data_IF_912137431730
#
_entry.id   IF_912137431730
#
_cell.length_a   1.000
_cell.length_b   1.000
_cell.length_c   1.000
_cell.angle_alpha   90.00
_cell.angle_beta   90.00
_cell.angle_gamma   90.00
#
_symmetry.space_group_name_H-M   'P 1'
#
loop_
_entity.id
_entity.type
_entity.pdbx_description
1 polymer ?
#
# COMPACT_ATOMS: atom_id res chain seq x y z
N UNK A 1 -0.17 25.87 2.75
CA UNK A 1 0.99 26.00 2.28
C UNK A 1 1.74 24.70 1.70
N UNK A 2 1.53 23.91 0.89
CA UNK A 2 1.97 22.47 -0.09
C UNK A 2 2.89 22.14 0.21
N UNK A 3 3.98 23.07 0.22
CA UNK A 3 5.79 22.86 0.12
C UNK A 3 5.82 22.22 1.78
N UNK A 4 5.51 22.68 2.58
CA UNK A 4 5.36 22.06 4.23
C UNK A 4 5.25 20.93 4.34
N UNK A 5 4.04 20.14 3.25
CA UNK A 5 3.71 19.11 3.41
C UNK A 5 4.60 18.15 2.61
N UNK A 6 5.52 17.97 1.81
CA UNK A 6 6.45 18.25 1.04
C UNK A 6 7.31 18.00 1.76
N UNK A 7 7.98 18.84 2.57
CA UNK A 7 8.80 18.84 3.31
C UNK A 7 8.95 17.88 4.12
N UNK A 8 7.77 18.02 5.15
CA UNK A 8 7.68 16.88 6.60
C UNK A 8 7.25 15.82 5.65
N UNK A 9 6.78 14.88 4.36
CA UNK A 9 7.00 13.94 3.75
C UNK A 9 8.50 13.34 3.79
N UNK A 10 9.23 14.70 3.11
CA UNK A 10 11.27 14.03 2.44
C UNK A 10 11.17 13.59 4.11
N UNK A 11 11.28 14.66 5.20
CA UNK A 11 11.84 14.28 6.10
C UNK A 11 11.79 12.91 6.54
N UNK A 12 10.17 12.07 6.53
CA UNK A 12 9.88 10.92 7.49
C UNK A 12 10.66 10.29 6.47
N UNK A 13 10.60 9.82 4.92
CA UNK A 13 10.89 8.66 4.00
C UNK A 13 12.79 8.75 4.45
N UNK A 14 13.01 10.07 4.60
CA UNK A 14 14.31 10.04 4.99
C UNK A 14 14.75 9.08 6.31
N UNK A 15 14.24 9.86 7.45
CA UNK A 15 14.57 9.25 8.43
C UNK A 15 13.92 7.32 8.68
N UNK A 16 12.90 7.24 7.65
CA UNK A 16 13.10 5.95 7.79
C UNK A 16 14.18 4.80 6.95
N UNK A 17 14.67 5.60 5.99
CA UNK A 17 15.98 5.14 4.78
C UNK A 17 16.89 4.75 6.17
N UNK A 18 17.53 5.88 6.91
CA UNK A 18 18.08 6.64 7.98
C UNK A 18 18.27 4.92 8.68
N UNK A 19 17.27 5.38 9.33
CA UNK A 19 16.74 3.65 10.28
C UNK A 19 16.97 2.29 9.70
N UNK A 20 16.48 2.13 8.51
CA UNK A 20 16.60 1.01 7.80
C UNK A 20 17.89 0.77 7.80
N UNK A 21 18.70 1.27 7.08
CA UNK A 21 20.20 1.49 7.22
C UNK A 21 20.95 1.18 8.16
N UNK A 22 20.84 1.92 9.52
CA UNK A 22 20.99 1.65 10.08
C UNK A 22 20.98 0.16 11.02
N UNK A 23 20.00 -0.54 10.82
CA UNK A 23 19.75 -2.13 10.93
C UNK A 23 20.15 -2.64 9.98
N UNK A 24 20.42 -2.59 8.67
CA UNK A 24 21.03 -3.45 7.99
C UNK A 24 22.89 -3.26 8.24
N UNK A 25 22.95 -2.43 8.66
CA UNK A 25 24.53 -1.83 9.16
C UNK A 25 24.90 -2.76 10.66
N UNK A 26 24.03 -3.29 11.50
CA UNK A 26 24.08 -3.77 12.06
C UNK A 26 24.34 -5.56 12.03
N UNK A 27 23.53 -5.77 10.93
CA UNK A 27 23.41 -7.33 10.57
C UNK A 27 24.07 -7.79 9.37
N UNK A 28 24.72 -6.70 8.80
CA UNK A 28 25.31 -6.95 7.04
C UNK A 28 26.31 -8.04 7.20
N UNK A 29 27.54 -8.14 8.38
CA UNK A 29 28.25 -8.58 8.64
C UNK A 29 28.16 -9.72 9.67
N UNK A 30 26.83 -10.44 9.97
CA UNK A 30 26.49 -11.12 10.57
C UNK A 30 27.61 -12.63 10.51
N UNK A 31 27.78 -13.24 11.25
CA UNK A 31 28.58 -14.74 11.61
C UNK A 31 27.12 -15.56 11.43
N UNK A 32 26.32 -15.19 12.36
CA UNK A 32 24.76 -16.01 12.45
C UNK A 32 23.48 -15.81 11.50
N UNK A 33 23.79 -15.58 10.29
CA UNK A 33 22.64 -15.32 9.21
C UNK A 33 21.39 -16.07 9.20
N UNK A 34 22.15 -17.35 9.02
CA UNK A 34 20.64 -18.75 9.34
C UNK A 34 20.31 -18.47 10.69
N UNK A 35 20.56 -18.42 11.62
CA UNK A 35 19.78 -18.22 13.15
C UNK A 35 18.90 -17.34 13.33
N UNK A 36 19.38 -15.91 12.17
CA UNK A 36 18.79 -14.47 12.47
C UNK A 36 17.76 -14.88 11.47
N UNK A 37 18.11 -15.34 10.74
CA UNK A 37 16.92 -15.61 9.31
C UNK A 37 15.89 -16.75 9.97
N UNK A 38 16.17 -17.40 10.43
CA UNK A 38 14.92 -18.61 11.29
C UNK A 38 14.86 -17.95 12.18
N UNK A 39 15.30 -16.80 13.09
CA UNK A 39 14.05 -16.03 14.12
C UNK A 39 13.41 -15.42 13.54
N UNK A 40 13.15 -14.57 11.99
CA UNK A 40 12.73 -13.75 11.70
C UNK A 40 11.55 -14.76 11.18
N UNK A 41 11.43 -15.80 10.57
CA UNK A 41 10.56 -16.81 10.16
C UNK A 41 9.62 -17.55 10.77
N UNK A 42 10.35 -17.69 12.12
CA UNK A 42 9.79 -18.85 13.04
C UNK A 42 8.33 -18.28 13.81
N UNK A 43 7.44 -18.28 14.32
CA UNK A 43 6.48 -18.21 15.43
C UNK A 43 7.00 -17.97 16.78
N UNK A 44 7.27 -17.22 17.65
CA UNK A 44 7.48 -17.48 18.92
C UNK A 44 9.11 -17.71 19.17
N UNK A 45 10.02 -17.65 17.63
CA UNK A 45 11.52 -18.18 17.90
C UNK A 45 12.31 -17.73 19.38
N UNK A 46 12.83 -18.23 19.65
CA UNK A 46 13.61 -18.05 20.74
C UNK A 46 15.02 -16.47 20.70
N UNK A 47 14.87 -15.23 21.02
CA UNK A 47 15.92 -14.80 20.70
C UNK A 47 17.48 -15.37 21.02
N UNK A 48 17.33 -15.99 22.38
CA UNK A 48 18.90 -16.30 23.09
C UNK A 48 19.44 -17.00 21.86
N UNK A 49 18.95 -17.68 20.87
CA UNK A 49 19.78 -18.21 19.46
C UNK A 49 20.53 -17.50 18.70
N UNK A 50 20.73 -15.96 18.99
CA UNK A 50 21.70 -15.19 18.82
C UNK A 50 22.06 -14.60 19.47
N UNK A 51 23.44 -14.86 19.65
CA UNK A 51 24.73 -15.07 20.68
C UNK A 51 25.02 -13.55 20.72
N UNK A 52 25.08 -13.09 19.66
CA UNK A 52 25.71 -11.61 19.65
C UNK A 52 24.46 -10.50 20.31
N UNK A 53 25.00 -9.93 21.58
CA UNK A 53 23.93 -9.21 21.92
C UNK A 53 23.21 -7.74 21.18
N UNK A 54 24.30 -7.24 20.65
CA UNK A 54 23.83 -6.01 19.22
C UNK A 54 22.69 -6.84 18.56
N UNK A 55 23.61 -7.67 17.40
CA UNK A 55 22.56 -8.34 16.43
C UNK A 55 21.31 -8.85 16.74
N UNK A 56 21.17 -9.52 18.21
CA UNK A 56 19.61 -10.12 18.94
C UNK A 56 19.33 -8.66 19.41
N UNK A 57 19.84 -7.48 19.66
CA UNK A 57 18.67 -6.46 20.29
C UNK A 57 18.07 -5.91 18.64
N UNK A 58 18.78 -5.43 17.69
CA UNK A 58 18.44 -5.48 16.47
C UNK A 58 17.58 -6.17 16.04
N UNK A 59 17.90 -7.99 16.05
CA UNK A 59 16.43 -8.50 15.54
C UNK A 59 15.51 -8.35 16.29
N UNK A 60 15.37 -8.16 17.52
CA UNK A 60 14.44 -8.40 18.52
C UNK A 60 13.10 -7.12 17.67
N UNK A 61 14.13 -5.81 17.85
CA UNK A 61 13.26 -4.54 17.80
C UNK A 61 13.28 -4.63 15.97
N UNK A 62 13.66 -5.49 15.30
CA UNK A 62 12.92 -5.36 13.68
C UNK A 62 12.18 -5.82 13.83
N UNK A 63 11.86 -7.35 14.44
CA UNK A 63 10.76 -8.44 14.57
C UNK A 63 9.66 -7.83 15.03
N UNK A 64 9.42 -6.90 15.95
CA UNK A 64 8.52 -6.10 16.72
C UNK A 64 8.02 -5.08 15.99
N UNK A 65 8.92 -3.88 14.96
CA UNK A 65 8.69 -3.15 14.32
C UNK A 65 7.74 -3.98 12.96
N UNK A 66 8.29 -4.76 12.65
CA UNK A 66 7.49 -5.55 11.42
C UNK A 66 6.00 -5.86 11.72
N UNK A 67 5.58 -6.30 13.10
CA UNK A 67 4.50 -6.65 13.80
C UNK A 67 3.62 -5.62 13.78
N UNK A 68 4.51 -4.12 14.28
CA UNK A 68 3.55 -2.78 14.39
C UNK A 68 3.03 -2.42 13.08
N UNK A 69 3.47 -2.69 11.86
CA UNK A 69 4.15 -2.20 10.38
C UNK A 69 2.56 -3.31 10.21
N UNK A 70 2.14 -4.44 10.72
CA UNK A 70 1.30 -5.18 10.21
C UNK A 70 -0.20 -4.58 11.09
N UNK A 71 0.22 -3.95 12.12
CA UNK A 71 -0.71 -3.04 12.82
C UNK A 71 -1.39 -2.09 11.71
N UNK A 72 -0.72 -1.20 11.37
CA UNK A 72 -0.58 -0.05 10.96
C UNK A 72 -1.10 -0.22 9.42
N UNK A 73 -0.59 -1.63 8.87
CA UNK A 73 -1.22 -1.70 7.26
C UNK A 73 -2.83 -1.71 7.58
N UNK A 74 -3.36 -2.75 8.88
CA UNK A 74 -5.19 -3.10 9.09
C UNK A 74 -5.40 -1.77 9.42
N UNK A 75 -5.26 -0.79 10.16
CA UNK A 75 -5.74 0.33 10.71
C UNK A 75 -5.57 1.25 9.60
N UNK A 76 -4.84 1.40 8.39
CA UNK A 76 -5.64 1.99 6.95
C UNK A 76 -5.98 1.50 6.08
N UNK A 77 -6.42 0.08 6.10
CA UNK A 77 -7.26 -0.90 5.39
C UNK A 77 -6.54 -1.13 4.08
N UNK A 78 -5.56 -1.60 4.13
CA UNK A 78 -4.33 -2.15 3.34
C UNK A 78 -4.32 -3.82 3.68
N UNK A 79 -4.63 -3.80 4.67
CA UNK A 79 -4.02 -5.46 4.75
C UNK A 79 -5.38 -6.26 5.52
N UNK A 80 -5.48 -6.93 5.53
CA UNK A 80 -6.79 -7.73 6.36
C UNK A 80 -6.32 -8.47 7.71
N UNK A 81 -7.05 -8.49 8.79
CA UNK A 81 -7.32 -8.84 10.00
C UNK A 81 -6.24 -10.04 10.21
N UNK A 82 -7.30 -10.82 8.95
CA UNK A 82 -6.84 -12.79 9.02
C UNK A 82 -5.58 -12.76 8.53
N UNK A 83 -5.18 -12.03 7.38
CA UNK A 83 -4.03 -11.79 7.08
C UNK A 83 -2.91 -11.48 7.98
N UNK A 84 -2.99 -10.73 8.74
CA UNK A 84 -2.10 -10.09 9.96
C UNK A 84 -1.75 -11.38 11.34
N UNK A 85 -3.34 -11.93 11.53
CA UNK A 85 -2.70 -13.24 12.76
C UNK A 85 -2.27 -14.35 11.87
N UNK A 86 -2.91 -14.76 10.68
CA UNK A 86 -2.33 -15.78 9.89
C UNK A 86 -0.42 -15.48 9.56
N UNK A 87 0.12 -14.84 9.52
CA UNK A 87 1.61 -14.36 9.59
C UNK A 87 1.70 -13.68 10.45
N UNK A 88 1.16 -13.61 11.34
CA UNK A 88 1.89 -13.16 13.12
C UNK A 88 3.24 -13.50 13.05
N UNK A 89 4.36 -12.59 13.52
CA UNK A 89 5.73 -13.02 13.82
C UNK A 89 6.09 -14.01 12.81
N UNK A 90 6.16 -13.98 11.54
CA UNK A 90 6.69 -14.45 10.84
C UNK A 90 7.02 -13.50 9.02
N UNK A 91 7.43 -12.65 8.92
CA UNK A 91 7.05 -11.31 8.26
C UNK A 91 7.97 -11.14 7.80
N UNK A 92 9.17 -11.46 7.54
CA UNK A 92 9.94 -11.48 5.97
C UNK A 92 9.79 -11.67 4.44
N UNK A 93 9.94 -10.17 4.20
CA UNK A 93 9.92 -10.67 2.62
C UNK A 93 9.83 -11.53 1.86
N UNK A 94 9.12 -12.12 0.45
CA UNK A 94 10.52 -13.20 -0.11
C UNK A 94 10.87 -12.43 -1.32
N UNK A 95 12.15 -12.11 -1.29
CA UNK A 95 12.41 -11.65 -2.44
C UNK A 95 13.33 -12.29 -3.37
N UNK A 96 13.40 -11.88 -4.60
CA UNK A 96 13.79 -12.94 -5.98
C UNK A 96 14.72 -11.88 -6.55
N UNK A 97 16.32 -12.78 -6.83
CA UNK A 97 17.08 -12.08 -7.63
C UNK A 97 16.88 -11.46 -8.99
N UNK A 98 15.78 -12.76 -9.85
CA UNK A 98 14.83 -12.32 -11.12
C UNK A 98 14.13 -11.10 -11.14
N UNK A 99 13.32 -10.74 -9.85
CA UNK A 99 12.61 -8.95 -9.95
C UNK A 99 13.90 -8.53 -9.90
N UNK A 100 14.84 -8.58 -9.53
CA UNK A 100 16.14 -7.33 -9.13
C UNK A 100 16.58 -7.40 -10.34
N UNK A 101 17.10 -8.03 -11.19
CA UNK A 101 17.84 -7.95 -12.01
C UNK A 101 16.97 -7.75 -13.40
N UNK A 102 15.76 -8.15 -13.67
CA UNK A 102 15.44 -8.33 -14.83
C UNK A 102 15.04 -6.75 -15.97
N UNK A 103 14.68 -7.20 -17.16
CA UNK A 103 14.96 -5.74 -17.45
C UNK A 103 13.63 -5.13 -17.59
N UNK A 104 12.62 -5.82 -16.83
CA UNK A 104 11.53 -4.45 -16.56
C UNK A 104 12.06 -3.60 -15.14
N UNK A 105 12.96 -4.30 -14.42
CA UNK A 105 13.81 -3.46 -13.54
C UNK A 105 14.50 -2.09 -14.08
N UNK A 106 15.33 -2.46 -14.85
CA UNK A 106 16.14 -1.64 -15.64
C UNK A 106 14.97 -0.71 -16.51
N UNK A 107 14.30 -1.31 -17.41
CA UNK A 107 13.14 -0.43 -17.82
C UNK A 107 12.67 0.59 -16.73
N UNK A 108 12.05 -0.19 -15.57
CA UNK A 108 11.66 1.09 -14.51
C UNK A 108 12.35 1.89 -14.03
N UNK A 109 13.97 1.51 -13.61
CA UNK A 109 14.94 2.40 -13.12
C UNK A 109 15.49 3.73 -14.38
N UNK A 110 15.14 3.47 -15.49
CA UNK A 110 15.83 4.38 -16.69
C UNK A 110 14.52 4.93 -17.21
N UNK A 111 13.20 4.18 -17.19
CA UNK A 111 11.82 4.84 -17.89
C UNK A 111 10.58 4.69 -16.67
N UNK A 112 10.43 6.31 -15.77
CA UNK A 112 9.22 6.69 -15.50
C UNK A 112 9.62 7.18 -13.78
N UNK A 113 9.16 8.26 -13.98
CA UNK A 113 9.06 8.88 -12.68
C UNK A 113 7.58 8.95 -12.11
N UNK A 114 7.35 9.12 -10.95
CA UNK A 114 6.13 8.67 -10.00
C UNK A 114 6.58 8.59 -8.38
N UNK A 115 5.33 8.56 -8.19
CA UNK A 115 5.85 7.97 -6.59
C UNK A 115 6.49 6.50 -6.52
N UNK A 116 7.13 5.96 -5.89
CA UNK A 116 8.11 4.98 -5.69
C UNK A 116 7.71 4.13 -4.90
N UNK A 117 5.95 3.85 -5.07
CA UNK A 117 5.19 2.61 -4.47
C UNK A 117 5.55 1.49 -4.70
N UNK A 118 5.48 0.51 -4.04
CA UNK A 118 5.39 -0.98 -4.94
C UNK A 118 4.86 -2.02 -3.46
N UNK A 119 3.41 -2.03 -3.59
CA UNK A 119 2.80 -3.01 -2.90
C UNK A 119 2.48 -4.23 -2.95
N UNK A 120 3.51 -4.39 -3.57
CA UNK A 120 3.59 -6.44 -4.30
C UNK A 120 3.73 -7.11 -2.82
N UNK A 121 4.52 -6.67 -1.40
CA UNK A 121 4.21 -7.10 -0.76
C UNK A 121 3.07 -7.33 0.27
N UNK A 122 1.99 -6.90 -0.42
CA UNK A 122 0.86 -7.27 0.52
C UNK A 122 -0.14 -8.19 -0.59
N UNK A 123 0.53 -8.72 -1.61
CA UNK A 123 0.05 -9.83 -2.69
C UNK A 123 0.03 -11.50 -1.85
N UNK A 124 -0.85 -12.02 -1.67
CA UNK A 124 -0.95 -13.84 -1.22
C UNK A 124 0.48 -13.84 -1.87
N UNK A 125 1.62 -14.91 -0.97
CA UNK A 125 2.40 -15.67 -1.92
C UNK A 125 2.06 -16.81 -2.99
N UNK A 126 2.45 -17.08 -4.04
CA UNK A 126 2.21 -17.89 -4.51
C UNK A 126 2.82 -19.41 -3.91
N UNK A 127 2.60 -20.39 -3.76
CA UNK A 127 2.74 -21.61 -3.76
C UNK A 127 4.05 -22.39 -4.92
N UNK A 128 4.90 -22.38 -5.08
CA UNK A 128 5.88 -22.37 -5.89
C UNK A 128 7.22 -23.44 -4.75
N UNK A 129 7.60 -24.59 -5.79
CA UNK A 129 8.52 -25.19 -5.15
C UNK A 129 9.92 -24.96 -5.19
N UNK A 130 10.53 -25.18 -3.52
CA UNK A 130 11.39 -24.68 -3.43
C UNK A 130 12.84 -24.58 -4.47
N UNK A 131 13.13 -26.00 -5.63
CA UNK A 131 13.63 -26.01 -6.45
C UNK A 131 13.42 -24.71 -7.14
N UNK A 132 12.20 -23.97 -7.60
CA UNK A 132 12.10 -23.10 -8.24
C UNK A 132 12.77 -21.98 -8.02
N UNK A 133 12.22 -21.44 -6.49
CA UNK A 133 12.63 -20.14 -5.36
C UNK A 133 13.88 -20.15 -5.13
N UNK A 134 15.20 -21.34 -5.58
CA UNK A 134 16.09 -21.42 -4.89
C UNK A 134 17.22 -21.11 -6.58
N UNK A 135 17.07 -22.29 -7.86
CA UNK A 135 18.15 -22.57 -8.29
C UNK A 135 17.23 -21.18 -9.67
N UNK A 136 16.23 -21.09 -9.84
CA UNK A 136 15.37 -20.15 -11.14
C UNK A 136 15.19 -18.73 -10.42
N UNK A 137 14.31 -18.77 -9.51
CA UNK A 137 14.36 -17.29 -8.91
C UNK A 137 15.08 -16.04 -8.64
N UNK A 138 16.41 -17.54 -8.01
CA UNK A 138 17.03 -17.08 -6.74
C UNK A 138 16.53 -16.36 -5.76
N UNK A 139 15.66 -17.13 -5.02
CA UNK A 139 14.92 -16.46 -3.82
C UNK A 139 16.12 -15.99 -2.64
N UNK A 140 16.62 -14.36 -1.93
CA UNK A 140 16.80 -13.70 -1.42
C UNK A 140 16.88 -14.13 0.35
N UNK A 141 17.85 -14.82 0.91
CA UNK A 141 17.62 -14.68 2.42
C UNK A 141 18.62 -14.45 3.56
N UNK A 142 19.17 -13.23 2.82
CA UNK A 142 20.28 -12.17 4.17
C UNK A 142 19.16 -11.44 4.25
N UNK A 143 19.56 -11.51 6.52
CA UNK A 143 18.49 -11.48 7.31
C UNK A 143 18.29 -9.99 7.28
N UNK A 144 19.92 -8.95 7.20
CA UNK A 144 20.16 -7.74 6.74
C UNK A 144 19.05 -6.93 5.93
N UNK A 145 19.43 -7.50 4.60
CA UNK A 145 18.66 -6.66 3.25
C UNK A 145 17.22 -7.13 3.85
N UNK A 146 16.71 -8.34 4.35
CA UNK A 146 15.66 -8.95 4.54
C UNK A 146 14.82 -7.60 5.25
N UNK A 147 15.26 -8.00 6.44
CA UNK A 147 14.90 -6.86 8.09
C UNK A 147 14.52 -5.08 7.58
N UNK A 148 15.88 -4.83 6.73
CA UNK A 148 15.62 -3.63 6.45
C UNK A 148 14.80 -3.30 5.52
N UNK A 149 14.40 -3.93 4.44
CA UNK A 149 13.43 -4.17 3.53
C UNK A 149 11.65 -3.61 4.21
N UNK A 150 11.84 -5.01 5.09
CA UNK A 150 10.49 -5.10 5.57
C UNK A 150 9.99 -4.09 6.80
N UNK A 151 11.07 -3.70 7.26
CA UNK A 151 10.75 -2.56 8.24
C UNK A 151 10.75 -0.80 7.63
N UNK A 152 11.14 -0.89 6.01
CA UNK A 152 11.09 0.32 5.68
C UNK A 152 10.09 1.37 4.73
N UNK A 153 9.90 -0.37 3.84
CA UNK A 153 9.18 -0.23 2.46
C UNK A 153 7.85 0.16 2.96
N UNK A 154 6.72 -0.59 3.86
CA UNK A 154 5.64 -0.45 4.06
C UNK A 154 5.44 1.05 4.14
N UNK A 155 6.47 1.68 5.46
CA UNK A 155 6.01 2.65 6.41
C UNK A 155 6.53 3.67 5.36
N UNK A 156 7.22 3.39 4.19
CA UNK A 156 7.38 4.70 3.26
C UNK A 156 6.51 4.49 1.89
N UNK A 157 5.85 3.56 1.65
CA UNK A 157 5.04 3.91 0.97
C UNK A 157 3.65 3.94 2.09
N UNK A 158 2.98 3.69 3.44
CA UNK A 158 2.02 4.34 3.55
C UNK A 158 2.24 5.79 3.97
N UNK A 159 3.08 6.13 4.03
CA UNK A 159 3.54 7.88 4.09
C UNK A 159 3.43 8.34 3.27
N UNK A 160 3.92 7.96 2.56
CA UNK A 160 2.88 8.69 0.45
C UNK A 160 2.03 8.76 0.76
N UNK A 161 1.17 7.53 0.77
CA UNK A 161 -0.22 7.38 0.49
C UNK A 161 -0.62 8.17 1.30
N UNK A 162 -0.56 8.67 3.01
CA UNK A 162 -1.09 9.52 3.78
C UNK A 162 -0.97 11.09 3.09
N UNK A 163 0.37 11.30 2.06
CA UNK A 163 0.73 12.66 1.69
C UNK A 163 -0.31 12.62 0.52
N UNK A 164 -0.27 11.88 -0.44
CA UNK A 164 -1.82 11.44 -1.38
C UNK A 164 -3.09 12.07 -0.95
N UNK A 165 -3.29 11.33 0.30
CA UNK A 165 -4.32 11.52 0.77
C UNK A 165 -4.83 13.30 1.61
N UNK A 166 -3.53 13.87 1.55
CA UNK A 166 -3.61 15.07 2.27
C UNK A 166 -3.83 15.67 0.80
N UNK A 167 -2.93 15.64 -0.29
CA UNK A 167 -3.50 16.52 -1.12
C UNK A 167 -4.84 16.31 -1.98
N UNK A 168 -5.42 15.16 -1.51
CA UNK A 168 -7.06 14.86 -2.33
C UNK A 168 -7.88 15.86 -1.63
N UNK A 169 -7.72 16.05 -0.09
CA UNK A 169 -8.91 16.10 0.91
C UNK A 169 -8.51 18.21 0.80
N UNK A 170 -8.01 18.38 0.36
CA UNK A 170 -7.43 20.09 0.44
C UNK A 170 -8.09 20.89 -1.23
N UNK A 171 -9.34 21.36 -1.63
CA UNK A 171 -10.04 21.50 -2.53
C UNK A 171 -8.59 22.92 -3.12
N UNK A 172 -8.02 23.50 -2.62
CA UNK A 172 -7.25 24.24 -3.41
C UNK A 172 -6.11 24.01 -4.06
N UNK A 173 -6.03 22.49 -3.95
CA UNK A 173 -4.65 21.84 -4.84
C UNK A 173 -5.40 20.61 -5.36
N UNK A 174 -6.65 20.08 -5.34
CA UNK A 174 -6.85 19.39 -6.75
C UNK A 174 -8.81 20.39 -7.27
N UNK A 175 -8.78 19.98 -8.38
CA UNK A 175 -9.94 20.42 -8.52
C UNK A 175 -11.44 19.42 -8.25
N UNK A 176 -12.43 20.67 -7.23
CA UNK A 176 -13.15 20.06 -6.65
C UNK A 176 -14.59 19.34 -7.37
N UNK A 177 -14.87 19.85 -8.36
CA UNK A 177 -15.60 19.06 -9.50
C UNK A 177 -14.92 17.43 -10.20
N UNK A 178 -14.11 17.33 -10.16
CA UNK A 178 -13.29 15.84 -10.20
C UNK A 178 -13.30 14.38 -8.85
N UNK A 179 -14.08 15.24 -7.96
CA UNK A 179 -14.15 14.82 -6.60
C UNK A 179 -15.41 13.96 -6.65
N UNK A 180 -15.91 12.79 -5.90
CA UNK A 180 -17.30 12.24 -5.91
C UNK A 180 -17.24 12.19 -4.06
N UNK A 181 -18.68 12.83 -3.80
CA UNK A 181 -19.22 12.27 -2.22
C UNK A 181 -19.89 10.84 -2.31
N UNK A 182 -19.43 10.04 -2.16
CA UNK A 182 -20.04 8.54 -1.70
C UNK A 182 -20.44 7.78 -0.03
N UNK A 183 -21.33 7.30 -0.06
CA UNK A 183 -21.15 7.32 1.66
C UNK A 183 -21.45 5.28 1.16
N UNK A 184 -20.28 4.98 1.34
CA UNK A 184 -20.41 3.31 0.75
C UNK A 184 -21.08 2.63 1.51
N UNK A 185 -21.06 2.72 2.81
CA UNK A 185 -21.77 1.95 3.83
C UNK A 185 -23.23 2.12 4.14
N UNK A 186 -23.32 3.39 3.63
CA UNK A 186 -24.71 4.13 4.04
C UNK A 186 -25.70 3.28 2.84
N UNK A 187 -24.83 3.67 1.76
CA UNK A 187 -25.59 2.94 0.58
C UNK A 187 -25.81 1.85 0.39
N UNK A 188 -25.22 0.83 0.71
CA UNK A 188 -24.59 -0.28 1.07
C UNK A 188 -26.15 -0.84 2.28
N UNK A 189 -25.93 0.15 3.34
CA UNK A 189 -27.32 -0.36 4.29
C UNK A 189 -28.85 0.62 3.92
N UNK A 190 -28.74 1.10 2.98
CA UNK A 190 -30.30 1.42 1.96
C UNK A 190 -30.39 0.37 1.26
N UNK A 191 -29.51 0.06 0.27
CA UNK A 191 -30.06 -1.34 -0.42
C UNK A 191 -31.15 -2.34 0.55
N UNK A 192 -29.55 -2.65 1.51
CA UNK A 192 -29.92 -3.76 2.55
C UNK A 192 -31.66 -4.00 3.11
N UNK A 193 -32.31 -2.71 2.79
CA UNK A 193 -33.76 -2.29 3.44
C UNK A 193 -34.18 -3.45 4.46
N UNK A 194 -33.68 -3.13 5.81
CA UNK A 194 -34.43 -4.16 6.93
C UNK A 194 -33.76 -5.97 6.26
N UNK A 195 -33.20 -6.11 5.93
CA UNK A 195 -32.73 -7.34 5.43
C UNK A 195 -31.07 -7.44 5.76
N UNK A 196 -30.85 -8.20 6.71
CA UNK A 196 -29.68 -8.95 7.95
C UNK A 196 -28.44 -9.21 6.51
N UNK A 197 -27.94 -8.28 6.10
CA UNK A 197 -26.33 -8.63 5.67
C UNK A 197 -25.98 -9.29 6.18
N UNK A 198 -25.51 -10.73 6.15
CA UNK A 198 -25.11 -11.77 6.78
C UNK A 198 -24.00 -11.13 7.29
N UNK A 199 -23.09 -11.16 8.64
CA UNK A 199 -22.16 -10.49 9.37
C UNK A 199 -20.85 -10.78 8.82
N UNK A 200 -21.04 -12.05 8.39
CA UNK A 200 -19.87 -12.58 7.47
C UNK A 200 -19.82 -12.22 6.23
N UNK A 201 -20.61 -11.82 5.87
CA UNK A 201 -20.52 -10.69 4.29
C UNK A 201 -19.55 -9.20 4.47
N UNK A 202 -20.44 -8.79 5.73
CA UNK A 202 -20.10 -7.45 6.11
C UNK A 202 -17.85 -7.36 6.49
N UNK A 203 -17.96 -8.73 6.96
CA UNK A 203 -16.73 -8.68 8.05
C UNK A 203 -15.86 -9.17 6.39
N UNK A 204 -16.41 -9.70 5.38
CA UNK A 204 -15.50 -10.32 3.91
C UNK A 204 -15.03 -9.12 3.20
N UNK A 205 -16.19 -8.30 3.59
CA UNK A 205 -16.01 -6.78 2.43
C UNK A 205 -15.35 -6.00 2.70
N UNK A 206 -15.25 -6.17 4.00
CA UNK A 206 -14.32 -4.76 4.61
C UNK A 206 -14.63 -3.72 3.77
N UNK A 207 -16.15 -2.92 3.49
CA UNK A 207 -16.22 -1.44 2.94
C UNK A 207 -15.65 -1.04 3.57
N UNK A 208 -14.52 0.43 2.86
CA UNK A 208 -14.29 1.51 3.60
C UNK A 208 -15.83 2.68 3.91
N UNK A 209 -15.46 3.15 5.03
CA UNK A 209 -16.44 4.40 5.47
C UNK A 209 -16.19 5.87 4.81
N UNK A 210 -16.67 5.93 3.25
CA UNK A 210 -16.25 6.69 2.57
C UNK A 210 -16.87 8.08 3.09
N UNK A 211 -17.72 8.00 3.75
CA UNK A 211 -19.33 9.12 4.66
C UNK A 211 -18.77 10.84 4.62
N UNK A 212 -17.34 10.45 5.15
CA UNK A 212 -16.60 11.93 5.63
C UNK A 212 -15.41 12.04 4.34
N UNK A 213 -15.52 11.24 3.48
CA UNK A 213 -14.35 11.95 2.42
C UNK A 213 -14.63 11.73 1.41
N UNK A 214 -13.98 12.88 0.29
CA UNK A 214 -14.35 12.83 -0.80
C UNK A 214 -13.31 11.85 -1.79
N UNK A 215 -13.96 11.05 -2.85
CA UNK A 215 -12.51 10.13 -3.02
C UNK A 215 -12.96 10.44 -5.03
N UNK A 216 -11.60 9.84 -5.85
CA UNK A 216 -11.90 10.45 -7.09
C UNK A 216 -12.84 9.29 -7.69
N UNK A 217 -13.02 9.67 -8.96
CA UNK A 217 -14.14 8.86 -9.87
C UNK A 217 -13.15 7.34 -9.98
N UNK A 218 -11.98 7.29 -10.37
CA UNK A 218 -11.42 6.07 -10.52
C UNK A 218 -11.46 5.58 -9.44
N UNK A 219 -10.89 5.97 -8.06
CA UNK A 219 -10.99 4.80 -6.88
C UNK A 219 -12.36 4.35 -6.88
N UNK A 220 -13.52 5.62 -6.83
CA UNK A 220 -14.88 4.60 -6.78
C UNK A 220 -15.16 3.42 -7.61
N UNK A 221 -14.81 3.40 -8.89
CA UNK A 221 -14.96 2.41 -9.84
C UNK A 221 -14.02 1.39 -9.63
N UNK A 222 -13.01 1.63 -8.92
CA UNK A 222 -11.89 0.37 -8.65
C UNK A 222 -12.39 -0.72 -7.58
N UNK A 223 -13.20 0.47 -6.75
CA UNK A 223 -13.61 -0.09 -5.75
C UNK A 223 -14.38 -1.09 -5.83
N UNK A 224 -15.60 -0.37 -6.78
CA UNK A 224 -16.89 -1.62 -7.40
C UNK A 224 -16.26 -2.86 -8.10
N UNK A 225 -14.89 -2.69 -8.92
CA UNK A 225 -14.18 -4.05 -9.37
C UNK A 225 -13.98 -4.50 -8.54
N UNK A 226 -13.38 -4.34 -7.45
CA UNK A 226 -12.53 -5.36 -6.25
C UNK A 226 -14.24 -5.68 -5.39
N UNK A 227 -15.20 -5.22 -5.45
CA UNK A 227 -16.17 -6.19 -4.81
C UNK A 227 -16.95 -6.85 -5.54
N UNK A 228 -17.06 -6.75 -7.10
CA UNK A 228 -17.26 -7.72 -7.60
C UNK A 228 -16.22 -8.83 -8.07
N UNK A 229 -14.92 -8.59 -8.11
CA UNK A 229 -13.94 -9.63 -8.36
C UNK A 229 -14.37 -10.54 -6.68
N UNK A 230 -14.22 -10.32 -5.24
CA UNK A 230 -14.48 -10.40 -4.08
C UNK A 230 -15.90 -11.55 -4.32
N UNK A 231 -16.93 -10.94 -4.91
CA UNK A 231 -18.55 -11.35 -5.25
C UNK A 231 -18.35 -12.67 -5.58
N UNK A 232 -17.45 -13.19 -6.48
CA UNK A 232 -17.20 -14.46 -7.48
C UNK A 232 -16.95 -15.66 -6.65
N UNK A 233 -16.06 -15.24 -5.62
CA UNK A 233 -15.70 -16.51 -4.48
C UNK A 233 -16.43 -16.80 -3.15
N UNK A 234 -17.57 -15.50 -3.06
CA UNK A 234 -18.63 -15.57 -2.32
C UNK A 234 -19.32 -16.65 -2.38
N UNK A 235 -20.16 -16.92 -0.97
CA UNK A 235 -21.21 -18.02 -1.25
C UNK A 235 -22.07 -17.62 -0.45
N UNK A 236 -23.11 -16.63 -1.83
CA UNK A 236 -24.26 -15.58 -1.47
C UNK A 236 -25.80 -16.11 -1.57
N UNK A 237 -26.70 -15.80 -1.25
CA UNK A 237 -28.06 -15.59 -1.33
C UNK A 237 -28.39 -14.86 -2.50
N UNK A 238 -28.99 -15.05 -3.24
CA UNK A 238 -29.94 -14.49 -4.54
C UNK A 238 -29.93 -13.03 -4.35
N UNK A 239 -30.54 -12.26 -2.93
CA UNK A 239 -30.66 -11.06 -2.57
C UNK A 239 -29.36 -10.61 -2.03
N UNK A 240 -29.13 -11.21 -1.36
CA UNK A 240 -27.17 -10.36 -0.67
C UNK A 240 -26.82 -9.94 -2.84
N UNK A 241 -26.62 -11.14 -3.75
CA UNK A 241 -25.97 -10.95 -4.69
C UNK A 241 -26.21 -9.72 -5.37
N UNK A 242 -28.21 -9.11 -5.48
CA UNK A 242 -28.44 -8.26 -5.84
C UNK A 242 -28.09 -6.81 -5.27
N UNK A 243 -27.84 -7.10 -3.90
CA UNK A 243 -27.81 -5.76 -3.30
C UNK A 243 -26.23 -5.35 -3.53
N UNK A 244 -25.37 -6.51 -3.47
CA UNK A 244 -23.86 -6.01 -4.34
C UNK A 244 -23.64 -5.72 -5.94
N UNK A 245 -24.21 -5.95 -6.21
CA UNK A 245 -24.74 -5.63 -7.60
C UNK A 245 -25.04 -4.32 -7.40
N UNK A 246 -26.12 -3.78 -7.04
CA UNK A 246 -26.72 -2.53 -6.65
C UNK A 246 -25.67 -1.34 -6.04
N UNK A 247 -25.47 -1.95 -4.96
CA UNK A 247 -24.03 -1.15 -4.72
C UNK A 247 -22.85 -1.15 -5.63
N UNK A 248 -22.30 -1.62 -6.44
CA UNK A 248 -21.15 -1.71 -7.69
C UNK A 248 -21.82 -0.95 -8.68
N UNK A 249 -23.57 -1.24 -8.75
CA UNK A 249 -23.74 -0.16 -9.93
C UNK A 249 -23.79 1.17 -9.71
N UNK A 250 -24.19 1.43 -8.83
CA UNK A 250 -24.31 3.03 -8.09
C UNK A 250 -22.81 3.85 -8.00
N UNK A 251 -22.23 2.90 -7.69
CA UNK A 251 -20.77 3.39 -7.46
C UNK A 251 -20.34 3.75 -8.67
N UNK A 252 -20.16 3.08 -9.90
CA UNK A 252 -19.89 3.70 -11.25
C UNK A 252 -20.71 4.77 -11.97
N UNK A 253 -22.01 4.18 -11.98
CA UNK A 253 -22.38 5.50 -12.12
C UNK A 253 -22.57 6.84 -11.53
N UNK A 254 -22.07 6.95 -10.37
CA UNK A 254 -21.52 8.43 -9.09
C UNK A 254 -19.77 8.41 -9.37
N UNK A 255 -19.13 7.64 -10.20
CA UNK A 255 -17.90 8.11 -10.98
C UNK A 255 -18.35 8.47 -12.18
N UNK A 256 -18.90 7.90 -13.42
CA UNK A 256 -19.22 8.62 -14.36
C UNK A 256 -19.93 10.47 -14.79
N UNK A 257 -20.57 10.15 -13.82
CA UNK A 257 -21.21 11.39 -13.39
C UNK A 257 -19.95 12.50 -13.63
N UNK A 258 -19.14 12.50 -12.93
CA UNK A 258 -17.66 13.60 -12.72
C UNK A 258 -16.52 13.29 -13.82
N UNK A 259 -16.24 12.25 -14.88
CA UNK A 259 -16.33 11.88 -15.79
C UNK A 259 -16.33 13.10 -16.86
N UNK A 260 -15.54 13.42 -17.63
CA UNK A 260 -14.97 14.40 -18.32
C UNK A 260 -15.05 15.44 -18.00
N UNK A 261 -14.89 15.98 -16.53
CA UNK A 261 -15.52 17.71 -16.69
C UNK A 261 -14.12 18.13 -16.64
N UNK A 262 -14.32 19.29 -17.25
CA UNK A 262 -13.32 20.24 -18.14
C UNK A 262 -13.10 20.98 -17.19
N UNK A 263 -11.49 21.72 -16.91
CA UNK A 263 -10.84 22.41 -16.15
C UNK A 263 -9.91 23.00 -16.74
N UNK A 264 -9.02 24.21 -16.36
CA UNK A 264 -8.17 24.96 -16.27
C UNK A 264 -7.28 24.01 -16.64
N UNK A 265 -6.69 23.68 -17.69
CA UNK A 265 -5.49 22.72 -17.51
C UNK A 265 -4.32 23.48 -17.86
N UNK A 266 -4.04 25.01 -18.17
CA UNK A 266 -3.16 26.04 -17.75
C UNK A 266 -2.61 25.61 -16.35
N UNK A 267 -3.80 25.46 -15.47
CA UNK A 267 -3.35 25.09 -13.98
C UNK A 267 -3.09 24.28 -13.69
N UNK A 268 -3.58 23.04 -13.70
CA UNK A 268 -4.23 21.73 -13.65
C UNK A 268 -4.20 21.02 -14.71
N UNK A 269 -3.49 19.41 -14.22
CA UNK A 269 -3.28 18.04 -14.46
C UNK A 269 -3.65 17.03 -13.99
N UNK A 270 -4.15 16.13 -14.85
CA UNK A 270 -4.85 14.99 -14.51
C UNK A 270 -3.69 13.97 -13.88
N UNK A 271 -3.64 13.17 -12.80
CA UNK A 271 -2.98 12.42 -12.32
C UNK A 271 -3.53 10.68 -13.13
N UNK A 272 -2.34 9.92 -13.39
CA UNK A 272 -2.43 9.03 -14.16
C UNK A 272 -3.39 7.82 -13.18
N UNK A 273 -4.08 6.93 -14.26
CA UNK A 273 -5.11 6.05 -13.03
C UNK A 273 -4.63 5.00 -12.90
N UNK A 274 -3.58 4.90 -11.93
CA UNK A 274 -3.10 3.68 -11.35
C UNK A 274 -3.29 3.72 -9.92
N UNK A 275 -3.12 2.47 -9.80
CA UNK A 275 -3.78 2.20 -7.58
C UNK A 275 -2.45 2.72 -6.83
N UNK A 276 -1.29 2.84 -7.89
CA UNK A 276 0.27 3.84 -6.76
C UNK A 276 0.31 5.06 -6.43
N UNK A 277 -1.14 5.81 -7.44
CA UNK A 277 -1.45 7.26 -6.87
C UNK A 277 -2.45 7.18 -6.02
N UNK A 278 -3.18 6.14 -5.36
CA UNK A 278 -4.35 6.09 -4.29
C UNK A 278 -5.76 6.79 -4.44
N UNK A 279 -5.92 8.00 -3.58
CA UNK A 279 -6.89 8.45 -3.45
C UNK A 279 -6.57 9.85 -4.46
N UNK A 280 -5.21 9.93 -5.23
CA UNK A 280 -5.31 10.65 -6.36
C UNK A 280 -5.24 10.17 -7.85
N UNK A 281 -5.75 8.95 -7.90
CA UNK A 281 -5.90 8.36 -9.51
C UNK A 281 -6.83 8.97 -9.65
N UNK A 282 -6.34 9.36 -11.19
CA UNK A 282 -7.99 10.13 -11.89
C UNK A 282 -8.12 11.52 -11.70
N UNK A 283 -7.48 12.07 -10.75
CA UNK A 283 -7.82 13.78 -9.89
C UNK A 283 -7.15 14.61 -10.93
N UNK A 284 -7.50 15.72 -11.05
CA UNK A 284 -7.08 16.92 -11.69
C UNK A 284 -6.41 17.67 -10.34
N UNK A 285 -4.78 18.12 -9.66
CA UNK A 285 -4.21 18.60 -9.17
C UNK A 285 -3.64 19.64 -9.82
N UNK A 286 -3.04 20.83 -9.08
CA UNK A 286 -2.28 21.46 -9.62
C UNK A 286 -1.05 21.43 -10.48
N UNK A 287 -0.65 21.76 -11.45
CA UNK A 287 0.89 21.33 -11.80
C UNK A 287 1.87 21.44 -10.80
N UNK A 288 2.21 22.25 -10.23
CA UNK A 288 3.22 22.24 -9.18
C UNK A 288 2.86 20.85 -8.18
N UNK A 289 2.21 20.35 -8.29
CA UNK A 289 1.52 19.43 -7.30
C UNK A 289 1.85 17.48 -8.10
N UNK A 290 1.43 18.22 -9.54
CA UNK A 290 1.41 16.73 -10.34
C UNK A 290 3.09 16.73 -11.19
N UNK A 291 3.54 17.82 -10.78
CA UNK A 291 5.44 17.99 -11.65
C UNK A 291 5.87 16.85 -10.24
N UNK A 292 5.76 17.37 -8.92
CA UNK A 292 6.26 16.75 -7.54
C UNK A 292 5.89 14.93 -7.71
N UNK A 293 4.79 14.96 -8.37
CA UNK A 293 4.23 13.81 -8.23
C UNK A 293 5.03 12.66 -9.12
N UNK A 294 4.60 13.19 -10.40
CA UNK A 294 5.59 12.80 -11.53
C UNK A 294 6.56 12.67 -11.80
N UNK A 295 7.55 13.45 -11.55
CA UNK A 295 8.92 13.88 -11.50
C UNK A 295 9.58 12.71 -9.89
N UNK A 296 9.28 12.57 -8.60
CA UNK A 296 9.30 12.23 -8.07
C UNK A 296 9.71 13.31 -6.98
N UNK A 297 10.07 12.79 -5.80
CA UNK A 297 10.87 13.45 -4.92
C UNK A 297 12.44 13.95 -5.75
N UNK A 298 12.49 14.61 -6.78
CA UNK A 298 13.65 14.95 -7.07
C UNK A 298 14.48 15.74 -6.35
N UNK A 299 15.89 15.05 -5.88
CA UNK A 299 16.78 15.80 -4.84
C UNK A 299 17.91 17.01 -5.69
N UNK A 300 16.81 17.30 -6.87
CA UNK A 300 17.75 18.41 -7.98
C UNK A 300 16.82 20.07 -7.15
N UNK A 301 16.71 20.28 -6.58
CA UNK A 301 17.01 21.35 -5.37
C UNK A 301 18.54 21.91 -5.23
N UNK A 302 19.37 22.11 -6.16
CA UNK A 302 20.50 22.46 -5.62
C UNK A 302 20.40 24.11 -5.21
N UNK A 303 20.82 24.59 -3.99
CA UNK A 303 20.21 25.61 -3.42
C UNK A 303 21.12 26.89 -5.01
N UNK A 304 20.27 27.90 -4.91
CA UNK A 304 20.45 28.92 -5.42
C UNK A 304 20.06 30.13 -4.43
#
# INVERSE_FOLDING_TARGET
KYHAIRRIIKGTIKNLEDSGRALYDVLKDTKQADVIYQYFITKGANPRLITDRAERAAAIEAKEKIDAIGKELVDKKLMRESTRLEHEGQYLPQVYLKYLLGEDNFRRATTRGGVGIDMKYLIARKDISEGVKKLIMGQIKDPAYLASKATTVPLKDMAILDWLGHIAANPNWVVPKTMVKFDTLGTMRKFAEDQKLSKEILDTLELKDTKAVNVSAYWLSNEAARIRKMRESMVLTKEEGEILTDLTTKMDETAEEVSGQTYNTSEYRTVPESPKYGMLAGIAVRKEIYDDILLGFSNDEQEH
#
